data_IF_187802293037
#
_entry.id   IF_187802293037
#
_cell.length_a   1.000
_cell.length_b   1.000
_cell.length_c   1.000
_cell.angle_alpha   90.00
_cell.angle_beta   90.00
_cell.angle_gamma   90.00
#
_symmetry.space_group_name_H-M   'P 1'
#
loop_
_entity.id
_entity.type
_entity.pdbx_description
1 polymer ?
#
# COMPACT_ATOMS: atom_id res chain seq x y z
N UNK A 1 27.29 -24.62 29.26
CA UNK A 1 26.75 -24.94 27.86
C UNK A 1 25.00 -25.14 28.71
N UNK A 2 24.48 -23.66 28.38
CA UNK A 2 23.17 -23.25 29.06
C UNK A 2 22.29 -23.17 27.60
N UNK A 3 21.28 -24.21 27.37
CA UNK A 3 20.41 -24.32 26.47
C UNK A 3 19.53 -23.17 27.38
N UNK A 4 19.29 -21.95 26.75
CA UNK A 4 17.98 -20.97 26.67
C UNK A 4 17.17 -21.82 26.00
N UNK A 5 16.68 -22.01 27.05
CA UNK A 5 15.27 -22.57 26.72
C UNK A 5 14.50 -21.19 26.13
N UNK A 6 14.40 -21.18 24.81
CA UNK A 6 13.31 -20.82 23.91
C UNK A 6 11.73 -20.54 24.83
N UNK A 7 11.31 -19.88 25.93
CA UNK A 7 10.60 -19.48 26.09
C UNK A 7 9.26 -18.96 24.65
N UNK A 8 8.52 -19.91 24.50
CA UNK A 8 7.50 -19.69 23.31
C UNK A 8 6.76 -18.75 23.86
N UNK A 9 6.29 -17.42 23.50
CA UNK A 9 5.47 -16.14 23.16
C UNK A 9 4.14 -17.03 22.69
N UNK A 10 3.46 -16.52 23.56
CA UNK A 10 1.68 -16.80 24.22
C UNK A 10 1.33 -16.55 22.21
N UNK A 11 0.83 -17.48 22.02
CA UNK A 11 -0.06 -17.24 20.73
C UNK A 11 -1.24 -16.57 20.68
N UNK A 12 -1.12 -15.32 19.88
CA UNK A 12 -2.03 -13.97 20.01
C UNK A 12 -2.59 -14.02 18.64
N UNK A 13 -3.99 -13.87 18.50
CA UNK A 13 -4.81 -13.84 17.41
C UNK A 13 -5.40 -12.45 17.71
N UNK A 14 -5.74 -11.88 16.17
CA UNK A 14 -5.95 -10.35 15.93
C UNK A 14 -7.26 -10.67 14.40
N UNK A 15 -8.69 -9.70 14.91
CA UNK A 15 -9.56 -9.95 13.68
C UNK A 15 -8.83 -8.46 12.74
N UNK A 16 -8.95 -8.30 12.18
CA UNK A 16 -9.39 -7.28 10.53
C UNK A 16 -10.11 -6.97 9.40
N UNK A 17 -9.89 -6.23 8.59
CA UNK A 17 -10.79 -5.85 7.89
C UNK A 17 -9.96 -6.84 6.41
N UNK A 18 -10.69 -7.78 5.84
CA UNK A 18 -9.91 -8.44 5.07
C UNK A 18 -10.37 -7.29 3.83
N UNK A 19 -8.89 -7.34 3.16
CA UNK A 19 -8.78 -6.23 1.62
C UNK A 19 -8.04 -6.86 0.65
N UNK A 20 -7.36 -8.04 0.64
CA UNK A 20 -7.19 -8.74 -0.46
C UNK A 20 -7.10 -10.38 0.16
N UNK A 21 -7.82 -11.33 -0.66
CA UNK A 21 -8.06 -12.56 -0.07
C UNK A 21 -7.23 -13.51 0.37
N UNK A 22 -6.59 -14.89 0.85
CA UNK A 22 -6.05 -15.73 0.67
C UNK A 22 -5.47 -15.92 1.65
N UNK A 23 -3.98 -16.97 1.97
CA UNK A 23 -3.69 -17.21 2.70
C UNK A 23 -2.12 -17.37 2.74
N UNK A 24 -1.45 -16.50 3.97
CA UNK A 24 0.36 -16.87 3.85
C UNK A 24 0.53 -17.02 5.52
N UNK A 25 1.41 -17.91 5.03
CA UNK A 25 2.30 -17.68 6.30
C UNK A 25 3.50 -16.99 6.30
N UNK A 26 4.24 -16.79 7.41
CA UNK A 26 5.98 -16.27 6.89
C UNK A 26 6.56 -15.74 8.56
N UNK A 27 7.33 -14.79 8.03
CA UNK A 27 8.12 -14.01 9.32
C UNK A 27 7.48 -12.57 9.53
N UNK A 28 7.46 -12.45 10.31
CA UNK A 28 7.37 -10.76 10.23
C UNK A 28 8.02 -10.05 9.89
N UNK A 29 8.17 -8.75 9.14
CA UNK A 29 8.78 -7.69 8.34
C UNK A 29 7.97 -6.63 9.41
N UNK A 30 8.21 -5.88 10.14
CA UNK A 30 8.18 -4.69 10.46
C UNK A 30 8.22 -3.77 9.57
N UNK A 31 7.67 -2.87 8.79
CA UNK A 31 7.75 -1.83 8.29
C UNK A 31 7.51 -0.61 9.47
N UNK A 32 8.61 0.22 9.95
CA UNK A 32 8.41 1.36 10.50
C UNK A 32 8.53 2.51 9.48
N UNK A 33 6.93 3.15 9.51
CA UNK A 33 7.02 4.00 9.04
C UNK A 33 7.43 5.51 9.59
N UNK A 34 7.84 4.89 11.63
CA UNK A 34 7.46 6.94 11.87
C UNK A 34 9.17 6.70 11.91
N UNK A 35 9.22 7.64 11.17
CA UNK A 35 10.54 8.44 12.08
C UNK A 35 9.94 10.14 11.53
N UNK A 36 9.16 10.48 12.52
CA UNK A 36 8.39 11.96 12.71
C UNK A 36 10.30 12.47 12.48
N UNK A 37 10.53 13.01 11.89
CA UNK A 37 12.14 14.03 11.57
C UNK A 37 11.89 14.88 12.67
N UNK A 38 12.88 15.27 12.97
CA UNK A 38 12.79 16.16 14.42
C UNK A 38 13.32 17.57 13.73
N UNK A 39 11.96 18.47 13.64
CA UNK A 39 12.43 19.45 12.38
C UNK A 39 12.59 20.89 13.38
N UNK A 40 14.12 21.23 13.88
CA UNK A 40 14.44 21.99 14.58
C UNK A 40 14.24 23.28 13.70
N UNK A 41 13.67 24.50 14.99
CA UNK A 41 13.64 25.54 14.25
C UNK A 41 15.19 26.17 14.27
N UNK A 42 15.73 26.95 13.63
CA UNK A 42 16.47 27.73 13.15
C UNK A 42 16.54 29.36 12.86
N UNK A 43 17.24 30.02 13.46
CA UNK A 43 17.06 31.27 13.52
C UNK A 43 18.35 31.63 12.13
N UNK A 44 17.68 32.01 10.68
CA UNK A 44 18.58 32.94 9.02
C UNK A 44 19.10 34.28 9.91
N UNK A 45 20.31 34.40 9.34
CA UNK A 45 20.51 35.68 8.90
C UNK A 45 20.24 36.38 7.40
N UNK A 46 19.71 37.34 7.09
CA UNK A 46 19.46 37.58 5.99
C UNK A 46 19.94 37.43 4.55
N UNK A 47 21.43 37.75 5.05
CA UNK A 47 22.42 36.91 3.80
C UNK A 47 22.38 35.19 3.36
N UNK A 48 21.34 34.44 4.39
CA UNK A 48 21.42 33.04 3.93
C UNK A 48 19.66 33.24 3.70
N UNK A 49 19.26 34.01 3.73
CA UNK A 49 17.23 33.33 3.22
C UNK A 49 17.72 33.30 1.60
N UNK A 50 18.32 34.46 0.96
CA UNK A 50 18.74 33.93 -0.78
C UNK A 50 18.87 32.20 -0.71
N UNK A 51 19.71 31.91 -0.02
CA UNK A 51 20.73 30.55 -0.24
C UNK A 51 19.29 29.20 0.40
N UNK A 52 18.82 29.69 1.13
CA UNK A 52 17.65 28.97 1.83
C UNK A 52 16.61 29.11 0.95
N UNK A 53 16.09 29.75 -0.05
CA UNK A 53 14.95 29.79 -0.51
C UNK A 53 15.52 28.99 -1.63
N UNK A 54 16.50 28.81 -2.17
CA UNK A 54 17.23 27.96 -3.82
C UNK A 54 17.35 26.33 -3.09
N UNK A 55 17.77 25.82 -1.94
CA UNK A 55 17.46 25.13 -1.25
C UNK A 55 16.12 24.43 -1.47
N UNK A 56 15.28 25.23 -0.43
CA UNK A 56 13.94 24.50 -0.72
C UNK A 56 13.14 24.20 -1.85
N UNK A 57 13.47 25.18 -2.87
CA UNK A 57 13.20 24.89 -3.98
C UNK A 57 13.58 23.92 -5.14
N UNK A 58 15.25 23.55 -4.48
CA UNK A 58 16.22 22.85 -5.12
C UNK A 58 15.51 21.45 -4.25
N UNK A 59 14.66 21.24 -3.27
CA UNK A 59 14.06 20.19 -2.72
C UNK A 59 12.66 19.58 -3.46
N UNK A 60 12.28 20.55 -3.43
CA UNK A 60 10.48 20.51 -4.30
C UNK A 60 10.81 19.72 -5.36
N UNK A 61 11.86 20.31 -6.08
CA UNK A 61 12.16 19.38 -7.85
C UNK A 61 12.81 18.10 -7.54
N UNK A 62 13.69 17.94 -6.64
CA UNK A 62 13.79 16.46 -6.23
C UNK A 62 13.11 15.46 -5.69
N UNK A 63 11.77 16.45 -4.96
CA UNK A 63 10.89 15.61 -4.51
C UNK A 63 9.96 15.19 -5.64
N UNK A 64 9.72 15.89 -6.41
CA UNK A 64 9.16 16.02 -7.66
C UNK A 64 9.58 14.99 -8.80
N UNK A 65 10.72 14.96 -8.71
CA UNK A 65 11.15 13.85 -9.76
C UNK A 65 11.14 12.17 -9.24
N UNK A 66 11.40 12.51 -7.61
CA UNK A 66 11.25 10.60 -7.13
C UNK A 66 10.05 9.95 -7.40
N UNK A 67 9.07 11.50 -7.07
CA UNK A 67 7.71 11.06 -7.35
C UNK A 67 7.01 10.47 -8.39
N UNK A 68 7.88 10.86 -9.78
CA UNK A 68 7.24 10.66 -11.23
C UNK A 68 8.13 9.42 -11.19
N UNK A 69 9.71 9.23 -10.66
CA UNK A 69 10.27 8.06 -10.71
C UNK A 69 8.77 6.55 -10.00
N UNK A 70 8.64 7.15 -8.80
CA UNK A 70 7.72 6.07 -8.50
C UNK A 70 6.93 5.48 -9.02
N UNK A 71 5.94 6.75 -9.32
CA UNK A 71 4.60 6.68 -10.77
C UNK A 71 5.42 5.47 -11.36
N UNK A 72 6.17 5.56 -12.24
CA UNK A 72 6.56 4.90 -13.46
C UNK A 72 7.01 3.78 -13.12
N UNK A 73 7.36 3.79 -11.72
CA UNK A 73 7.46 2.08 -11.07
C UNK A 73 5.95 1.48 -10.89
N UNK A 74 5.43 2.57 -10.45
CA UNK A 74 4.16 2.02 -10.14
C UNK A 74 3.16 1.28 -11.05
N UNK A 75 3.45 1.92 -12.16
CA UNK A 75 2.55 2.15 -13.47
C UNK A 75 2.68 0.40 -13.95
N UNK A 76 4.15 0.08 -14.08
CA UNK A 76 4.77 -0.82 -14.42
C UNK A 76 4.77 -2.23 -13.72
N UNK A 77 4.73 -2.35 -11.94
CA UNK A 77 4.27 -2.96 -11.29
C UNK A 77 3.06 -3.45 -11.22
N UNK A 78 1.67 -2.48 -11.04
CA UNK A 78 0.28 -2.64 -10.67
C UNK A 78 -0.34 -1.75 -11.67
N UNK A 79 -0.03 -1.40 -13.01
CA UNK A 79 -0.69 -0.59 -14.34
C UNK A 79 -1.20 0.93 -13.78
N UNK A 80 -1.10 1.63 -15.11
CA UNK A 80 -1.36 2.57 -14.63
C UNK A 80 -2.63 3.38 -13.58
N UNK A 81 -3.86 2.43 -13.63
CA UNK A 81 -5.12 2.55 -12.69
C UNK A 81 -4.58 2.74 -11.55
N UNK A 82 -3.62 1.98 -11.28
CA UNK A 82 -3.53 2.72 -9.42
C UNK A 82 -2.37 3.14 -9.30
N UNK A 83 -1.92 3.68 -10.65
CA UNK A 83 -0.45 4.69 -10.06
C UNK A 83 -1.10 6.38 -10.31
N UNK A 84 -2.49 6.37 -10.03
CA UNK A 84 -3.24 8.23 -10.42
C UNK A 84 -2.71 8.74 -8.90
N UNK A 85 -2.54 8.09 -7.96
CA UNK A 85 -2.54 8.36 -6.86
C UNK A 85 -1.58 9.46 -6.52
N UNK A 86 -0.13 9.31 -7.45
CA UNK A 86 1.01 9.93 -7.23
C UNK A 86 0.60 10.84 -8.10
N UNK A 87 -0.14 11.38 -8.95
CA UNK A 87 -0.96 12.49 -9.88
C UNK A 87 -1.27 13.70 -8.64
N UNK A 88 -2.20 13.22 -8.29
CA UNK A 88 -2.58 14.09 -7.26
C UNK A 88 -1.27 14.54 -5.90
N UNK A 89 -0.30 13.59 -5.83
CA UNK A 89 1.06 14.27 -4.91
C UNK A 89 2.01 15.42 -5.68
N UNK A 90 1.82 14.81 -6.68
CA UNK A 90 2.53 15.89 -7.81
C UNK A 90 2.37 16.98 -8.09
N UNK A 91 0.85 17.05 -7.93
CA UNK A 91 -0.33 18.63 -8.17
C UNK A 91 0.16 19.57 -7.02
N UNK A 92 -0.04 18.44 -5.67
CA UNK A 92 0.40 19.48 -4.86
C UNK A 92 1.56 20.07 -4.50
N UNK A 93 2.66 19.06 -5.10
CA UNK A 93 4.17 19.91 -4.79
C UNK A 93 4.32 20.82 -5.99
N UNK A 94 3.64 21.08 -7.04
CA UNK A 94 3.45 22.01 -7.98
C UNK A 94 2.59 22.93 -8.10
N UNK A 95 1.53 22.93 -6.56
CA UNK A 95 0.49 23.85 -5.66
C UNK A 95 1.35 25.51 -5.23
N UNK A 96 1.13 26.35 -6.85
CA UNK A 96 1.94 27.68 -6.03
C UNK A 96 1.59 28.43 -4.59
N UNK A 97 0.34 28.15 -4.80
CA UNK A 97 0.27 28.70 -3.12
C UNK A 97 1.18 27.92 -1.96
N UNK A 98 1.08 26.82 -1.77
CA UNK A 98 1.86 25.95 -1.09
C UNK A 98 3.33 26.36 -1.13
N UNK A 99 4.08 26.67 -2.14
CA UNK A 99 5.32 27.32 -2.49
C UNK A 99 5.67 28.63 -1.87
N UNK A 100 4.26 29.22 -2.15
CA UNK A 100 4.58 31.11 -1.82
C UNK A 100 4.73 31.13 -0.19
N UNK A 101 3.45 29.83 -0.04
CA UNK A 101 3.52 30.25 2.25
C UNK A 101 4.54 29.98 2.69
N UNK A 102 5.03 28.65 1.75
CA UNK A 102 6.54 28.23 2.53
C UNK A 102 7.47 29.12 2.34
N UNK A 103 7.61 29.87 1.36
CA UNK A 103 8.93 30.75 0.85
C UNK A 103 8.52 31.69 1.83
N UNK A 104 7.33 32.39 2.68
CA UNK A 104 7.01 33.24 2.68
C UNK A 104 7.33 33.37 4.48
N UNK A 105 7.11 32.12 4.80
CA UNK A 105 7.18 31.64 6.07
C UNK A 105 9.32 31.59 6.16
N UNK A 106 9.81 31.35 5.07
CA UNK A 106 11.33 31.25 4.92
C UNK A 106 11.87 32.88 5.37
N UNK A 107 11.04 33.63 4.64
CA UNK A 107 11.70 35.30 4.09
C UNK A 107 10.77 36.22 6.02
N UNK A 108 9.28 35.80 6.02
CA UNK A 108 9.19 36.69 7.20
C UNK A 108 10.15 36.39 8.72
N UNK A 109 9.93 34.95 8.87
CA UNK A 109 9.92 34.21 10.06
C UNK A 109 11.86 33.85 10.23
N UNK A 110 12.39 34.34 9.40
CA UNK A 110 14.02 34.44 9.28
C UNK A 110 14.02 32.57 9.51
N UNK A 111 13.59 32.09 9.47
CA UNK A 111 13.54 30.31 9.15
C UNK A 111 14.03 29.23 8.58
N UNK A 112 14.74 28.37 9.20
CA UNK A 112 15.29 27.50 7.94
C UNK A 112 13.77 26.56 7.64
N UNK A 113 14.00 26.32 6.00
CA UNK A 113 13.13 25.43 5.14
C UNK A 113 12.27 24.43 6.00
N UNK A 114 12.78 23.55 6.46
CA UNK A 114 11.91 22.17 7.08
C UNK A 114 11.11 22.58 7.88
N UNK A 115 11.42 23.92 8.77
CA UNK A 115 10.50 24.41 9.77
C UNK A 115 9.49 25.10 8.70
N UNK A 116 9.43 26.17 8.41
CA UNK A 116 8.66 26.70 7.39
C UNK A 116 7.64 26.11 6.56
N UNK A 117 8.49 24.32 5.43
CA UNK A 117 7.34 23.64 5.63
C UNK A 117 6.52 22.93 6.46
N UNK A 118 6.94 22.81 7.59
CA UNK A 118 6.10 21.81 8.83
C UNK A 118 5.41 23.23 9.37
N UNK A 119 4.96 24.10 9.43
CA UNK A 119 4.39 25.19 9.54
C UNK A 119 3.26 25.47 8.36
N UNK A 120 3.74 25.30 7.74
CA UNK A 120 2.49 25.45 6.24
C UNK A 120 1.83 23.80 6.39
N UNK A 121 2.65 22.93 6.62
CA UNK A 121 1.82 21.47 6.53
C UNK A 121 0.87 21.51 7.73
N UNK A 122 1.07 21.96 8.99
CA UNK A 122 0.43 21.94 10.26
C UNK A 122 -0.92 22.37 10.16
N UNK A 123 -0.79 23.85 9.65
CA UNK A 123 -1.74 24.49 8.86
C UNK A 123 -2.88 23.64 7.85
N UNK A 124 -2.42 23.09 7.28
CA UNK A 124 -2.93 22.51 5.91
C UNK A 124 -3.87 21.29 6.68
N UNK A 125 -3.26 20.64 7.60
CA UNK A 125 -3.70 19.44 8.20
C UNK A 125 -4.65 19.73 9.43
N UNK A 126 -4.45 20.72 9.98
CA UNK A 126 -5.89 21.38 10.51
C UNK A 126 -6.85 22.08 10.05
N UNK A 127 -6.59 22.27 8.64
CA UNK A 127 -7.90 22.88 8.16
C UNK A 127 -8.43 21.18 7.76
N UNK A 128 -7.83 20.28 7.16
CA UNK A 128 -8.62 19.19 6.51
C UNK A 128 -8.79 18.38 7.83
N UNK A 129 -8.46 18.19 8.86
CA UNK A 129 -8.99 17.71 10.06
C UNK A 129 -10.33 17.97 11.17
N UNK A 130 -10.94 19.12 10.28
CA UNK A 130 -12.75 20.06 10.38
C UNK A 130 -13.01 19.06 9.76
N UNK A 131 -12.82 18.29 8.75
CA UNK A 131 -13.77 17.91 7.39
C UNK A 131 -14.12 16.97 8.22
N UNK A 132 -15.18 16.42 7.79
CA UNK A 132 -16.08 15.13 8.78
C UNK A 132 -16.06 13.73 7.85
N UNK A 133 -15.50 14.20 6.05
CA UNK A 133 -16.19 13.62 5.12
C UNK A 133 -14.56 12.25 4.92
N UNK A 134 -14.95 10.99 5.50
CA UNK A 134 -13.86 10.30 5.66
C UNK A 134 -12.95 9.77 4.39
N UNK A 135 -13.62 10.44 3.17
CA UNK A 135 -12.24 10.65 1.71
C UNK A 135 -11.33 11.41 2.09
N UNK A 136 -11.94 12.36 2.47
CA UNK A 136 -11.29 13.93 2.67
C UNK A 136 -10.23 13.73 4.11
N UNK A 137 -10.71 12.78 4.64
CA UNK A 137 -9.58 12.71 6.18
C UNK A 137 -8.71 11.63 5.64
N UNK A 138 -8.64 10.44 4.21
CA UNK A 138 -7.81 9.85 3.91
C UNK A 138 -6.81 10.99 3.09
N UNK A 139 -6.98 11.86 2.47
CA UNK A 139 -6.28 12.58 2.04
C UNK A 139 -5.24 13.60 2.89
N UNK A 140 -5.11 13.46 4.01
CA UNK A 140 -4.53 13.90 5.24
C UNK A 140 -3.05 12.98 5.45
N UNK A 141 -3.01 11.76 4.79
CA UNK A 141 -2.02 11.51 5.25
C UNK A 141 -1.33 11.27 3.90
N UNK A 142 -2.06 11.05 2.51
CA UNK A 142 -1.31 11.68 1.22
C UNK A 142 -0.31 13.64 1.54
N UNK A 143 -1.18 14.11 1.99
CA UNK A 143 -0.64 15.16 2.63
C UNK A 143 1.01 14.97 3.11
N UNK A 144 1.00 14.11 4.11
CA UNK A 144 2.11 13.87 5.16
C UNK A 144 3.14 13.30 4.48
N UNK A 145 2.37 12.24 3.47
CA UNK A 145 3.59 11.52 2.70
C UNK A 145 4.07 12.41 1.63
N UNK A 146 3.49 12.75 0.96
CA UNK A 146 4.28 14.35 -0.02
C UNK A 146 4.94 15.06 1.14
N UNK A 147 4.85 15.73 1.73
CA UNK A 147 5.32 16.83 3.05
C UNK A 147 6.88 15.74 3.51
N UNK A 148 6.41 14.81 3.82
CA UNK A 148 7.94 13.57 4.42
C UNK A 148 9.15 13.60 2.98
N UNK A 149 8.05 13.23 1.84
CA UNK A 149 9.23 13.52 0.90
C UNK A 149 10.07 14.35 0.82
N UNK A 150 9.39 15.78 1.05
CA UNK A 150 10.23 16.79 0.86
C UNK A 150 11.13 17.30 2.12
N UNK A 151 10.77 16.69 3.39
CA UNK A 151 11.44 16.84 3.95
C UNK A 151 12.48 15.85 3.93
N UNK A 152 12.59 14.87 3.41
CA UNK A 152 13.61 13.52 3.13
C UNK A 152 14.93 15.00 1.98
N UNK A 153 14.12 15.07 1.54
CA UNK A 153 14.79 15.90 0.03
C UNK A 153 15.49 16.94 0.57
N UNK A 154 15.03 17.94 1.61
CA UNK A 154 16.07 18.98 2.36
C UNK A 154 17.00 18.45 3.22
N UNK A 155 16.91 17.44 3.62
CA UNK A 155 17.76 16.68 4.66
C UNK A 155 19.34 16.46 4.04
N UNK A 156 18.80 16.00 2.37
CA UNK A 156 19.64 14.95 1.67
C UNK A 156 19.89 13.56 2.01
N UNK A 157 18.66 12.71 2.57
CA UNK A 157 18.46 11.71 2.87
C UNK A 157 17.68 10.82 2.17
N UNK A 158 18.61 10.08 1.41
CA UNK A 158 17.72 9.28 0.10
C UNK A 158 16.74 8.39 0.63
N UNK A 159 15.83 8.08 -0.09
CA UNK A 159 14.55 7.31 0.37
C UNK A 159 15.26 5.93 0.28
N UNK A 160 15.10 5.04 1.52
CA UNK A 160 15.95 3.87 1.57
C UNK A 160 15.49 2.70 0.64
N UNK A 161 17.04 2.49 -0.36
CA UNK A 161 17.09 1.81 -1.61
C UNK A 161 16.52 0.63 -1.39
N UNK A 162 15.75 0.41 -2.31
CA UNK A 162 15.30 -1.06 -2.82
C UNK A 162 15.70 -2.14 -1.76
N UNK A 163 15.45 -2.43 -0.75
CA UNK A 163 16.34 -3.84 0.36
C UNK A 163 15.23 -4.74 -0.46
N UNK A 164 16.07 -5.54 -0.90
CA UNK A 164 15.53 -7.22 -0.76
C UNK A 164 14.92 -7.87 0.48
N UNK A 165 13.85 -7.78 0.56
CA UNK A 165 12.51 -8.21 1.10
C UNK A 165 13.72 -9.36 1.64
N UNK A 166 12.94 -10.02 2.71
CA UNK A 166 13.68 -11.66 3.06
C UNK A 166 12.71 -12.37 2.52
N UNK A 167 13.04 -13.28 1.92
CA UNK A 167 11.82 -14.50 1.52
C UNK A 167 11.08 -15.30 2.50
N UNK A 168 10.12 -14.83 2.44
CA UNK A 168 8.72 -15.42 3.01
C UNK A 168 8.29 -13.85 4.32
N UNK A 169 8.29 -13.21 3.99
CA UNK A 169 7.89 -11.92 4.27
C UNK A 169 6.56 -11.71 4.85
N UNK A 170 6.33 -11.31 6.02
CA UNK A 170 4.65 -10.47 5.85
C UNK A 170 4.89 -9.20 6.41
N UNK A 171 4.65 -8.50 5.36
CA UNK A 171 4.71 -7.00 6.13
C UNK A 171 3.79 -6.46 7.31
N UNK A 172 4.37 -5.80 8.66
CA UNK A 172 3.74 -5.27 9.48
C UNK A 172 3.97 -4.14 9.55
N UNK A 173 2.76 -2.97 9.57
CA UNK A 173 2.99 -1.79 9.78
C UNK A 173 1.83 -1.44 10.56
N UNK A 174 2.15 0.22 10.71
CA UNK A 174 0.81 0.70 11.17
C UNK A 174 0.06 1.70 10.36
N UNK A 175 0.65 1.67 9.25
CA UNK A 175 -0.33 2.14 7.99
C UNK A 175 0.86 1.99 7.07
N UNK A 176 0.53 1.77 5.83
CA UNK A 176 1.42 1.63 4.53
C UNK A 176 1.16 2.82 3.86
N UNK A 177 2.08 3.46 3.30
CA UNK A 177 1.73 4.43 2.63
C UNK A 177 2.33 4.21 1.52
N UNK A 178 1.58 5.06 0.38
CA UNK A 178 1.73 4.80 -1.21
C UNK A 178 3.28 4.81 -1.35
N UNK A 179 3.94 6.28 -1.14
CA UNK A 179 5.40 5.94 -1.41
C UNK A 179 6.42 4.74 -0.91
N UNK A 180 6.00 4.67 0.40
CA UNK A 180 6.92 3.67 0.92
C UNK A 180 6.14 2.50 0.24
N UNK A 181 5.42 1.88 -0.33
CA UNK A 181 4.97 0.34 -0.92
C UNK A 181 5.56 0.46 -2.36
N UNK A 182 5.89 1.46 -3.11
CA UNK A 182 6.60 1.54 -4.27
C UNK A 182 8.07 1.44 -4.19
N UNK A 183 8.89 1.93 -2.96
CA UNK A 183 10.06 1.71 -2.55
C UNK A 183 10.38 0.04 -2.29
N UNK A 184 9.63 -0.55 -1.39
CA UNK A 184 9.75 -2.26 -1.79
C UNK A 184 9.73 -2.96 -2.76
N UNK A 185 10.36 -4.06 -2.85
CA UNK A 185 10.69 -4.98 -3.50
C UNK A 185 9.67 -6.12 -2.82
N UNK A 186 8.51 -6.00 -3.35
CA UNK A 186 7.28 -7.01 -2.88
C UNK A 186 7.76 -8.58 -3.28
N UNK A 187 8.80 -8.83 -4.65
CA UNK A 187 9.07 -9.99 -4.60
C UNK A 187 9.21 -11.24 -3.32
N UNK A 188 9.09 -10.96 -2.40
CA UNK A 188 9.39 -11.38 -1.26
C UNK A 188 8.36 -11.59 0.01
N UNK A 189 7.20 -10.76 -0.80
CA UNK A 189 6.28 -10.73 0.55
C UNK A 189 4.88 -11.35 0.03
N UNK A 190 4.55 -12.25 1.16
CA UNK A 190 3.53 -13.29 1.41
C UNK A 190 2.38 -12.75 0.98
N UNK A 191 2.39 -11.35 2.42
CA UNK A 191 1.15 -10.68 2.60
C UNK A 191 1.33 -9.57 3.24
N UNK A 192 0.45 -8.90 3.96
CA UNK A 192 0.33 -7.96 4.40
C UNK A 192 -0.68 -7.52 5.52
N UNK A 193 -0.24 -7.27 6.99
CA UNK A 193 -1.10 -6.61 8.13
C UNK A 193 -1.18 -5.19 8.07
N UNK A 194 -1.99 -4.69 8.41
CA UNK A 194 -1.76 -3.22 8.85
C UNK A 194 -2.75 -2.82 10.25
N UNK A 195 -2.22 -2.03 10.93
CA UNK A 195 -3.23 -1.12 11.84
C UNK A 195 -4.46 -0.55 11.60
N UNK A 196 -3.58 0.60 10.90
CA UNK A 196 -4.56 1.37 10.33
C UNK A 196 -4.96 0.88 8.46
N UNK A 197 -6.27 1.83 7.87
CA UNK A 197 -6.71 1.29 6.77
C UNK A 197 -8.27 0.51 6.25
N UNK A 198 -8.61 0.86 5.38
CA UNK A 198 -9.73 0.03 4.98
C UNK A 198 -9.86 -0.53 3.78
N UNK A 199 -11.33 -0.41 2.83
CA UNK A 199 -11.17 -1.45 1.52
C UNK A 199 -10.58 -0.44 0.79
N UNK A 200 -10.07 1.13 0.84
CA UNK A 200 -9.90 1.89 0.08
C UNK A 200 -8.16 2.48 0.26
N UNK A 201 -7.81 1.80 1.37
CA UNK A 201 -6.24 2.31 1.87
C UNK A 201 -5.80 1.94 0.54
N UNK A 202 -4.49 2.19 0.81
CA UNK A 202 -2.99 1.81 -0.07
C UNK A 202 -2.66 0.51 0.06
N UNK A 203 -3.00 -0.20 0.97
CA UNK A 203 -2.65 -1.33 1.85
C UNK A 203 -3.18 -2.60 0.74
N UNK A 204 -4.81 -2.16 0.80
CA UNK A 204 -6.00 -2.77 0.00
C UNK A 204 -5.51 -3.11 -1.63
N UNK A 205 -5.32 -1.66 -1.97
CA UNK A 205 -4.85 -1.38 -3.26
C UNK A 205 -3.79 -1.96 -3.94
N UNK A 206 -2.68 -2.42 -3.34
CA UNK A 206 -1.20 -2.88 -3.37
C UNK A 206 -1.72 -4.29 -3.38
N UNK A 207 -2.09 -4.41 -2.40
CA UNK A 207 -2.12 -6.08 -1.97
C UNK A 207 -2.95 -6.93 -3.12
N UNK A 208 -4.09 -6.34 -3.52
CA UNK A 208 -5.04 -6.62 -4.48
C UNK A 208 -4.48 -6.73 -6.22
N UNK A 209 -3.48 -5.95 -6.27
CA UNK A 209 -3.27 -5.83 -7.42
C UNK A 209 -1.75 -6.33 -7.75
N UNK A 210 -1.19 -6.84 -6.63
CA UNK A 210 -0.26 -7.96 -6.41
C UNK A 210 -0.30 -9.40 -6.44
N UNK A 211 -1.85 -9.61 -5.73
CA UNK A 211 -3.02 -10.75 -5.74
C UNK A 211 -2.28 -11.56 -4.33
N UNK A 212 -1.40 -10.56 -2.89
CA UNK A 212 -1.09 -11.47 -1.98
C UNK A 212 -2.27 -11.33 -0.64
N UNK A 213 -2.58 -11.83 -0.17
CA UNK A 213 -3.48 -11.75 0.92
C UNK A 213 -3.03 -10.57 2.08
N UNK A 214 -3.88 -9.90 2.35
CA UNK A 214 -3.95 -8.93 3.69
C UNK A 214 -5.03 -8.37 4.08
N UNK A 215 -4.91 -8.24 5.58
CA UNK A 215 -5.93 -7.81 6.29
C UNK A 215 -5.26 -6.44 7.23
N UNK A 216 -5.99 -5.45 6.96
CA UNK A 216 -6.24 -4.13 7.62
C UNK A 216 -6.80 -3.81 8.96
N UNK A 217 -6.49 -2.39 9.53
CA UNK A 217 -7.92 -2.27 10.56
C UNK A 217 -7.40 -3.34 11.89
N UNK A 218 -6.07 -3.73 12.41
CA UNK A 218 -5.85 -4.59 13.40
C UNK A 218 -5.68 -3.79 14.68
N UNK A 219 -5.58 -2.57 14.76
CA UNK A 219 -5.35 -1.13 15.44
C UNK A 219 -3.86 -1.04 16.40
N UNK A 220 -3.66 -2.35 17.21
CA UNK A 220 -2.55 -1.92 17.98
C UNK A 220 -1.57 -3.32 18.11
N UNK A 221 -1.56 -4.15 16.36
CA UNK A 221 -0.92 -5.35 16.04
C UNK A 221 0.81 -4.83 15.92
N UNK A 222 1.09 -3.93 14.86
CA UNK A 222 2.50 -3.54 15.00
C UNK A 222 3.23 -3.35 16.12
N UNK A 223 2.34 -2.82 17.36
CA UNK A 223 3.12 -3.16 18.79
C UNK A 223 3.56 -4.50 19.40
N UNK A 224 2.82 -5.23 18.21
CA UNK A 224 2.72 -6.69 19.45
C UNK A 224 4.04 -7.67 18.45
N UNK A 225 3.69 -7.37 17.40
CA UNK A 225 4.69 -8.15 16.69
C UNK A 225 6.54 -7.87 16.66
N UNK A 226 7.04 -8.41 16.68
CA UNK A 226 8.57 -8.25 16.73
C UNK A 226 8.89 -8.81 14.77
N UNK A 227 10.06 -8.06 14.20
CA UNK A 227 10.38 -8.44 12.95
C UNK A 227 11.45 -9.95 13.52
N UNK A 228 11.21 -10.61 12.54
CA UNK A 228 11.52 -12.34 12.62
C UNK A 228 10.18 -13.41 13.41
N UNK A 229 9.32 -12.54 13.93
CA UNK A 229 8.32 -13.71 14.80
C UNK A 229 7.16 -14.22 13.47
N UNK A 230 7.38 -15.25 13.82
CA UNK A 230 6.14 -16.33 13.39
C UNK A 230 4.62 -15.46 13.23
N UNK A 231 4.42 -15.76 11.81
CA UNK A 231 3.11 -15.25 11.26
C UNK A 231 2.23 -15.73 10.54
N UNK A 232 0.76 -15.95 10.82
CA UNK A 232 -0.53 -16.52 9.82
C UNK A 232 -0.89 -15.38 9.69
N UNK A 233 -0.98 -14.84 8.13
CA UNK A 233 -2.28 -14.35 7.40
C UNK A 233 -3.55 -15.12 7.13
N UNK A 234 -4.59 -15.64 7.56
CA UNK A 234 -5.91 -16.38 7.13
C UNK A 234 -6.91 -14.89 6.22
N UNK A 235 -6.40 -14.32 5.09
CA UNK A 235 -7.72 -13.48 4.65
C UNK A 235 -8.72 -13.81 4.50
N UNK A 236 -9.01 -15.32 4.30
CA UNK A 236 -10.67 -15.65 3.95
C UNK A 236 -11.21 -15.54 5.49
N UNK A 237 -10.75 -15.70 6.47
CA UNK A 237 -11.71 -15.85 8.01
C UNK A 237 -11.25 -13.88 8.71
N UNK A 238 -10.28 -13.23 8.08
CA UNK A 238 -9.78 -11.59 8.16
C UNK A 238 -9.18 -11.95 9.29
N UNK A 239 -8.30 -13.01 9.86
CA UNK A 239 -7.48 -13.26 11.33
C UNK A 239 -6.10 -13.49 11.21
N UNK A 240 -5.21 -13.09 11.68
CA UNK A 240 -3.62 -12.46 12.08
C UNK A 240 -3.67 -13.68 13.04
N UNK A 241 -2.49 -14.35 12.74
CA UNK A 241 -2.22 -15.10 14.36
C UNK A 241 -0.46 -14.87 14.03
N UNK A 242 -0.38 -14.35 15.62
CA UNK A 242 1.35 -14.49 15.66
C UNK A 242 2.14 -15.15 16.72
N UNK A 243 2.76 -16.07 16.62
CA UNK A 243 3.69 -16.92 17.57
C UNK A 243 2.29 -18.46 17.51
N UNK A 244 2.17 -18.83 16.00
CA UNK A 244 1.00 -19.96 16.19
C UNK A 244 1.96 -20.73 16.59
N UNK A 245 1.41 -22.06 17.69
CA UNK A 245 1.44 -23.03 18.18
C UNK A 245 2.14 -23.95 17.04
N UNK A 246 2.29 -24.95 17.93
CA UNK A 246 3.03 -26.23 16.59
C UNK A 246 1.61 -26.68 15.89
N UNK A 247 0.52 -27.15 16.49
CA UNK A 247 -0.76 -27.69 16.32
C UNK A 247 -1.36 -26.38 14.68
N UNK A 248 -1.42 -25.44 15.58
CA UNK A 248 -1.45 -24.11 14.59
C UNK A 248 -0.49 -24.23 13.45
N UNK A 249 0.22 -24.49 13.62
CA UNK A 249 1.12 -24.17 12.37
C UNK A 249 0.95 -24.96 11.31
N UNK A 250 0.53 -26.82 12.17
CA UNK A 250 0.89 -27.75 11.72
C UNK A 250 -0.24 -27.61 10.61
N UNK A 251 -1.96 -27.12 10.83
CA UNK A 251 -3.37 -27.33 10.60
C UNK A 251 -3.08 -25.98 9.22
N UNK A 252 -2.25 -24.97 9.62
CA UNK A 252 -1.75 -24.29 8.13
C UNK A 252 -1.24 -24.33 7.61
N UNK A 253 0.08 -25.25 7.64
CA UNK A 253 0.69 -25.65 6.91
C UNK A 253 0.32 -26.77 5.72
N UNK A 254 -0.48 -27.73 6.22
CA UNK A 254 -1.68 -28.32 5.45
C UNK A 254 -2.72 -27.88 4.94
N UNK A 255 -3.04 -26.26 5.07
CA UNK A 255 -3.91 -25.61 4.08
C UNK A 255 -3.19 -24.88 3.06
N UNK A 256 -1.99 -24.79 3.60
CA UNK A 256 -1.09 -24.02 2.70
C UNK A 256 -0.56 -25.30 1.39
N UNK A 257 -0.56 -25.97 1.96
CA UNK A 257 0.83 -27.59 1.07
C UNK A 257 -0.77 -27.69 -0.59
N UNK A 258 -1.51 -27.56 -0.83
CA UNK A 258 -2.45 -27.40 -1.92
C UNK A 258 -2.37 -26.18 -2.93
N UNK A 259 -1.88 -25.32 -2.08
CA UNK A 259 -1.54 -24.04 -2.82
C UNK A 259 -0.35 -23.90 -3.12
N UNK A 260 1.42 -24.50 -2.58
CA UNK A 260 2.40 -24.74 -3.20
C UNK A 260 2.64 -25.70 -4.29
N UNK A 261 1.83 -26.60 -3.91
CA UNK A 261 1.61 -27.75 -4.87
C UNK A 261 0.94 -26.91 -6.49
N UNK A 262 0.45 -26.25 -6.62
CA UNK A 262 -0.91 -25.64 -7.46
C UNK A 262 0.30 -24.69 -8.58
N UNK A 263 1.44 -23.55 -7.07
CA UNK A 263 2.13 -23.02 -7.85
C UNK A 263 3.48 -23.79 -8.52
N UNK A 264 3.49 -24.80 -7.81
CA UNK A 264 5.12 -25.30 -8.09
C UNK A 264 4.84 -26.72 -8.70
N UNK A 265 4.00 -26.76 -9.47
CA UNK A 265 3.25 -27.73 -10.74
C UNK A 265 2.98 -26.98 -11.59
N UNK A 266 3.55 -26.00 -11.77
CA UNK A 266 3.07 -24.77 -12.77
C UNK A 266 0.99 -24.76 -13.11
N UNK A 267 0.53 -24.77 -12.26
CA UNK A 267 -0.69 -24.59 -12.21
C UNK A 267 -1.75 -24.61 -13.76
N UNK A 268 -1.94 -25.57 -14.23
CA UNK A 268 -2.95 -25.61 -15.74
C UNK A 268 -2.27 -24.72 -16.64
N UNK A 269 -1.14 -25.32 -17.61
CA UNK A 269 -1.40 -25.12 -18.94
C UNK A 269 -3.03 -25.62 -19.48
N UNK A 270 -3.81 -24.29 -19.93
CA UNK A 270 -5.02 -24.42 -20.92
C UNK A 270 -5.73 -25.75 -21.15
N UNK A 271 -5.96 -26.05 -19.97
CA UNK A 271 -7.53 -26.95 -20.23
C UNK A 271 -8.78 -27.01 -19.90
N UNK A 272 -9.66 -26.14 -20.56
CA UNK A 272 -10.90 -26.18 -19.85
C UNK A 272 -11.40 -27.31 -19.64
N UNK A 273 -11.22 -27.97 -18.53
CA UNK A 273 -11.91 -29.47 -18.44
C UNK A 273 -13.46 -28.81 -17.80
N UNK A 274 -14.16 -29.93 -18.23
CA UNK A 274 -15.99 -29.45 -18.14
C UNK A 274 -15.73 -29.94 -16.29
N UNK A 275 -16.30 -28.67 -15.53
CA UNK A 275 -16.13 -29.41 -13.86
C UNK A 275 -17.24 -30.34 -14.13
N UNK A 276 -17.56 -31.63 -13.50
CA UNK A 276 -18.34 -32.09 -13.17
C UNK A 276 -18.62 -32.59 -11.60
N UNK A 277 -20.08 -32.76 -11.13
CA UNK A 277 -20.33 -33.10 -9.18
C UNK A 277 -20.05 -34.62 -9.92
N UNK A 278 -19.60 -35.55 -8.53
CA UNK A 278 -19.38 -36.87 -8.55
C UNK A 278 -20.80 -37.92 -9.47
N UNK A 279 -22.14 -36.85 -9.00
CA UNK A 279 -23.10 -37.64 -10.18
C UNK A 279 -23.41 -37.07 -11.23
N UNK A 280 -22.32 -36.43 -12.10
CA UNK A 280 -22.05 -35.93 -13.24
C UNK A 280 -22.57 -34.75 -13.79
N UNK A 281 -23.13 -33.96 -12.66
CA UNK A 281 -23.73 -32.53 -13.39
C UNK A 281 -22.67 -31.76 -13.67
N UNK A 282 -22.62 -30.74 -14.82
CA UNK A 282 -21.89 -29.87 -15.03
C UNK A 282 -21.53 -28.48 -14.50
N UNK A 283 -20.41 -28.04 -13.71
CA UNK A 283 -20.68 -26.76 -13.35
C UNK A 283 -19.71 -25.90 -14.28
N UNK A 284 -20.14 -24.92 -13.72
CA UNK A 284 -19.52 -23.93 -14.49
C UNK A 284 -18.59 -23.09 -13.61
N UNK A 285 -17.63 -22.81 -13.61
CA UNK A 285 -17.01 -21.88 -12.75
C UNK A 285 -16.69 -20.49 -13.62
N UNK A 286 -16.90 -19.22 -12.93
CA UNK A 286 -17.02 -17.93 -14.03
C UNK A 286 -16.02 -16.90 -12.69
N UNK A 287 -15.40 -15.81 -12.85
CA UNK A 287 -14.69 -14.87 -12.43
C UNK A 287 -15.83 -14.13 -11.87
N UNK A 288 -15.68 -13.49 -11.08
CA UNK A 288 -16.05 -12.03 -10.64
C UNK A 288 -14.71 -11.10 -10.93
N UNK A 289 -14.76 -9.97 -11.29
CA UNK A 289 -14.24 -8.68 -11.94
C UNK A 289 -14.81 -7.42 -11.22
N UNK A 290 -13.70 -7.05 -10.63
CA UNK A 290 -13.97 -5.49 -11.01
C UNK A 290 -13.33 -4.49 -11.59
N UNK A 291 -12.34 -4.71 -12.47
CA UNK A 291 -11.48 -3.86 -13.44
C UNK A 291 -11.24 -4.63 -14.77
N UNK A 292 -11.42 -3.81 -15.49
CA UNK A 292 -10.57 -4.65 -16.98
C UNK A 292 -9.51 -5.42 -16.88
N UNK A 293 -8.53 -4.41 -16.55
CA UNK A 293 -7.10 -5.21 -16.27
C UNK A 293 -7.31 -6.65 -15.77
N UNK A 294 -8.10 -7.15 -14.32
CA UNK A 294 -7.97 -8.17 -13.77
C UNK A 294 -8.45 -9.23 -14.61
N UNK A 295 -8.82 -9.06 -15.99
CA UNK A 295 -9.18 -9.82 -16.98
C UNK A 295 -8.36 -10.72 -17.61
N UNK A 296 -6.75 -10.39 -17.27
CA UNK A 296 -5.97 -10.72 -18.01
C UNK A 296 -5.14 -12.18 -16.97
N UNK A 297 -5.45 -11.46 -15.69
CA UNK A 297 -5.21 -12.43 -14.58
C UNK A 297 -6.12 -13.80 -14.45
N UNK A 298 -7.55 -13.57 -15.25
CA UNK A 298 -8.08 -14.58 -14.91
C UNK A 298 -8.35 -16.02 -15.91
N UNK A 299 -7.15 -15.12 -17.32
CA UNK A 299 -6.85 -16.45 -18.13
C UNK A 299 -5.92 -17.79 -17.40
N UNK A 300 -5.54 -16.86 -16.59
CA UNK A 300 -4.38 -17.81 -15.16
C UNK A 300 -4.90 -19.00 -14.42
N UNK A 301 -6.25 -18.51 -14.35
CA UNK A 301 -7.39 -19.80 -13.59
C UNK A 301 -8.07 -20.16 -14.79
N UNK A 302 -8.83 -21.29 -14.74
CA UNK A 302 -9.72 -22.57 -14.89
C UNK A 302 -10.88 -21.74 -15.11
N UNK A 303 -11.67 -20.47 -15.26
CA UNK A 303 -12.52 -20.09 -15.32
C UNK A 303 -13.07 -19.51 -16.59
N UNK A 304 -14.58 -20.16 -16.52
CA UNK A 304 -14.90 -20.44 -17.74
C UNK A 304 -15.71 -18.84 -18.27
N UNK A 305 -14.80 -17.81 -18.45
CA UNK A 305 -15.60 -16.32 -18.76
C UNK A 305 -15.93 -15.82 -17.09
N UNK A 306 -16.61 -14.55 -17.41
CA UNK A 306 -16.86 -13.06 -16.19
C UNK A 306 -18.61 -14.04 -15.98
N UNK A 307 -18.65 -14.18 -14.41
CA UNK A 307 -19.90 -14.27 -13.97
C UNK A 307 -20.73 -13.02 -13.22
N UNK A 308 -19.92 -12.20 -13.07
CA UNK A 308 -20.03 -10.86 -12.40
C UNK A 308 -19.06 -10.28 -12.68
N UNK A 309 -19.28 -8.86 -13.63
CA UNK A 309 -18.43 -7.91 -13.92
C UNK A 309 -18.92 -6.51 -12.83
N UNK A 310 -18.50 -6.07 -11.94
CA UNK A 310 -18.87 -5.15 -11.12
C UNK A 310 -18.58 -3.84 -11.39
N UNK A 311 -19.57 -2.69 -11.83
CA UNK A 311 -19.36 -1.64 -12.22
C UNK A 311 -19.11 -0.32 -11.58
N UNK A 312 -19.38 -0.65 -10.19
CA UNK A 312 -19.21 0.30 -9.52
C UNK A 312 -17.62 1.37 -9.39
N UNK A 313 -16.95 0.41 -9.85
CA UNK A 313 -15.58 0.95 -10.27
C UNK A 313 -15.62 2.45 -10.96
N UNK A 314 -16.39 2.63 -12.30
CA UNK A 314 -16.84 3.41 -13.03
C UNK A 314 -17.43 4.47 -12.63
N UNK A 315 -17.92 4.34 -11.06
CA UNK A 315 -18.79 5.51 -10.44
C UNK A 315 -17.70 6.39 -9.42
N UNK A 316 -16.79 5.20 -8.96
CA UNK A 316 -15.64 5.97 -7.61
C UNK A 316 -14.49 6.59 -8.40
N UNK A 317 -14.07 5.73 -9.48
CA UNK A 317 -12.77 6.68 -9.82
C UNK A 317 -12.41 7.84 -10.38
N UNK A 318 -13.70 8.92 -10.86
CA UNK A 318 -13.17 10.05 -11.36
C UNK A 318 -14.08 11.32 -10.80
N UNK A 319 -14.74 11.22 -9.10
CA UNK A 319 -15.30 11.75 -8.51
C UNK A 319 -16.62 12.75 -9.48
N UNK A 320 -17.23 12.29 -10.87
CA UNK A 320 -18.14 12.31 -11.52
C UNK A 320 -18.82 10.62 -12.16
N UNK A 321 -20.48 11.35 -12.64
CA UNK A 321 -20.64 9.94 -13.67
C UNK A 321 -19.63 10.27 -14.86
N UNK A 322 -19.36 8.76 -14.95
CA UNK A 322 -18.56 8.21 -16.21
C UNK A 322 -19.72 8.18 -17.24
N UNK A 323 -18.96 9.22 -18.39
CA UNK A 323 -19.77 9.17 -19.66
C UNK A 323 -19.91 7.34 -20.33
N UNK A 324 -21.04 7.32 -21.36
CA UNK A 324 -21.63 6.54 -22.12
C UNK A 324 -20.58 5.65 -22.77
N UNK A 325 -19.39 6.56 -23.34
CA UNK A 325 -18.34 6.34 -24.17
C UNK A 325 -17.38 5.71 -23.10
N UNK A 326 -17.27 6.41 -21.87
CA UNK A 326 -16.25 6.01 -20.88
C UNK A 326 -16.83 4.27 -20.61
N UNK A 327 -18.28 4.14 -20.19
CA UNK A 327 -18.41 2.96 -19.70
C UNK A 327 -18.56 1.99 -21.40
N UNK A 328 -18.73 2.60 -22.11
CA UNK A 328 -18.80 1.76 -23.29
C UNK A 328 -17.37 1.17 -23.67
N UNK A 329 -16.35 1.78 -23.63
CA UNK A 329 -14.50 1.34 -23.65
C UNK A 329 -14.64 0.00 -22.50
N UNK A 330 -14.67 0.44 -21.45
CA UNK A 330 -14.47 -0.49 -20.50
C UNK A 330 -15.49 -1.87 -20.81
N UNK A 331 -16.18 -1.67 -21.25
CA UNK A 331 -17.27 -3.25 -21.65
C UNK A 331 -16.87 -3.90 -22.58
N UNK A 332 -16.23 -3.04 -23.79
CA UNK A 332 -15.49 -3.68 -24.69
C UNK A 332 -14.37 -4.12 -24.55
N UNK A 333 -13.71 -3.52 -23.93
CA UNK A 333 -12.47 -4.29 -23.03
C UNK A 333 -12.18 -5.74 -22.54
N UNK A 334 -13.31 -5.53 -22.15
CA UNK A 334 -13.87 -7.02 -20.82
C UNK A 334 -14.40 -7.74 -21.92
N UNK A 335 -15.42 -7.63 -22.33
CA UNK A 335 -16.35 -7.98 -23.77
C UNK A 335 -16.17 -8.07 -24.81
N UNK A 336 -15.22 -8.43 -25.71
CA UNK A 336 -14.19 -8.28 -26.84
C UNK A 336 -12.91 -8.49 -26.91
#
# INVERSE_FOLDING_TARGET
MIKRAIQSKPEVRRHGVVVSEGFATGRVLRLHTDARQQVYRITLGEADLGQELRRFRAALRLARRQLRAIKKRAERALGADHAYIFDAHILMLQDRKFREDVESHIRRDHSNAEWAVKVVTDQLLAVYAEIKDDYLRARSSDIEDVIRRVLFALNGEQPHNSRLLPEDAIIVTEELMPSAAVELNFSGVRGIASDAGGWTSHAAIIARGLGIPAIVGLRDFYRNARTGDDIVVDARQGMVILHPTTNTSEIYRAHAAPLHQASANGSASGRQETLRTADGAEIMLRANVELPAEYQGVRNYAARGIGLFRSEFLLTQRGRIPSEDEQCAAYREVGE
#
